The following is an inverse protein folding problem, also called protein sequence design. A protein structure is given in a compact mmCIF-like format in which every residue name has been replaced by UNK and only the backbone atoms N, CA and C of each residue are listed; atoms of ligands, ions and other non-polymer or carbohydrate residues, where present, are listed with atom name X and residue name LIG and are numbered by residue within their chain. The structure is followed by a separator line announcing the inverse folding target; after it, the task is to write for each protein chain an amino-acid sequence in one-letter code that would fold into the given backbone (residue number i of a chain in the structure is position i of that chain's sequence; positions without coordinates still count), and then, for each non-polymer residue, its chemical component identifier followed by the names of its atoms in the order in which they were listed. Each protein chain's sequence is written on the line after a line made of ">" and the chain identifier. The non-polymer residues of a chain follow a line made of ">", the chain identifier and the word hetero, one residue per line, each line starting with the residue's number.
data_IF_237622024768
#
_entry.id   IF_237622024768
#
_cell.length_a   1.000
_cell.length_b   1.000
_cell.length_c   1.000
_cell.angle_alpha   90.00
_cell.angle_beta   90.00
_cell.angle_gamma   90.00
#
_symmetry.space_group_name_H-M   'P 1'
#
loop_
_entity.id
_entity.type
_entity.pdbx_description
1 polymer ?
#
# COMPACT_ATOMS: atom_id res chain seq x y z
N UNK A 1 -4.70 -10.96 17.89
CA UNK A 1 -3.95 -10.31 16.98
C UNK A 1 -4.70 -11.03 15.49
N UNK A 2 -5.31 -9.47 14.84
CA UNK A 2 -5.87 -10.20 13.10
C UNK A 2 -4.59 -9.94 12.22
N UNK A 3 -4.60 -10.40 11.08
CA UNK A 3 -3.88 -10.25 9.58
C UNK A 3 -4.58 -9.56 8.65
N UNK A 4 -4.13 -8.46 8.48
CA UNK A 4 -4.92 -7.42 7.18
C UNK A 4 -4.49 -7.65 6.13
N UNK A 5 -5.32 -7.61 4.88
CA UNK A 5 -4.79 -6.90 3.72
C UNK A 5 -5.57 -5.93 3.54
N UNK A 6 -4.91 -4.41 2.96
CA UNK A 6 -5.79 -3.22 2.56
C UNK A 6 -5.46 -3.13 1.12
N UNK A 7 -6.32 -3.37 -0.21
CA UNK A 7 -5.69 -3.13 -1.42
C UNK A 7 -6.73 -1.91 -1.68
N UNK A 8 -5.70 -0.62 -2.21
CA UNK A 8 -5.81 0.72 -2.72
C UNK A 8 -5.48 0.30 -3.91
N UNK A 9 -6.92 0.82 -4.84
CA UNK A 9 -6.79 0.85 -6.22
C UNK A 9 -6.87 2.39 -6.92
N UNK A 10 -7.33 3.71 -5.65
CA UNK A 10 -7.73 4.83 -6.00
C UNK A 10 -6.71 5.27 -5.67
N UNK A 11 -6.07 6.93 -6.43
CA UNK A 11 -4.78 7.98 -6.34
C UNK A 11 -5.60 8.91 -5.42
N UNK A 12 -4.75 9.26 -4.49
CA UNK A 12 -5.48 10.38 -3.62
C UNK A 12 -5.35 11.66 -3.96
N UNK A 13 -5.14 12.22 -4.82
CA UNK A 13 -5.20 13.26 -5.76
C UNK A 13 -6.89 13.37 -6.06
N UNK A 14 -7.49 11.96 -6.51
CA UNK A 14 -8.75 12.09 -6.72
C UNK A 14 -9.49 11.85 -5.64
N UNK A 15 -9.51 10.94 -4.55
CA UNK A 15 -10.04 10.91 -3.56
C UNK A 15 -9.64 10.93 -1.91
N UNK A 16 -9.88 11.95 -1.31
CA UNK A 16 -9.91 12.17 -0.15
C UNK A 16 -9.83 11.09 0.74
N UNK A 17 -10.27 9.89 0.38
CA UNK A 17 -10.62 8.58 1.20
C UNK A 17 -9.35 7.98 1.56
N UNK A 18 -8.56 8.17 0.39
CA UNK A 18 -7.17 7.52 0.26
C UNK A 18 -6.31 7.34 1.36
N UNK A 19 -6.08 8.71 1.71
CA UNK A 19 -5.08 9.30 2.85
C UNK A 19 -5.67 8.51 4.19
N UNK A 20 -7.11 8.63 4.39
CA UNK A 20 -7.61 8.01 5.39
C UNK A 20 -7.27 6.29 5.12
N UNK A 21 -7.15 5.80 4.46
CA UNK A 21 -7.19 4.60 4.26
C UNK A 21 -5.23 4.01 5.09
N UNK A 22 -4.75 4.70 4.15
CA UNK A 22 -2.91 4.80 5.27
C UNK A 22 -3.23 5.00 6.80
N UNK A 23 -4.28 5.92 6.99
CA UNK A 23 -4.12 6.08 8.62
C UNK A 23 -4.42 4.95 9.45
N UNK A 24 -5.72 4.60 8.58
CA UNK A 24 -6.69 2.51 9.09
C UNK A 24 -5.33 1.70 8.96
N UNK A 25 -4.60 1.84 8.00
CA UNK A 25 -3.36 0.25 7.84
C UNK A 25 -2.87 1.03 9.09
N UNK A 26 -1.81 1.98 9.29
CA UNK A 26 -1.24 2.65 10.28
C UNK A 26 -1.60 2.05 11.84
N UNK A 27 -2.85 2.95 12.11
CA UNK A 27 -3.42 2.57 13.16
C UNK A 27 -3.40 0.94 13.43
N UNK A 28 -4.02 0.04 12.80
CA UNK A 28 -4.18 -1.22 12.96
C UNK A 28 -2.61 -1.96 13.18
N UNK A 29 -1.34 -1.75 12.07
CA UNK A 29 -0.64 -2.07 12.50
C UNK A 29 0.28 -1.98 14.08
N UNK A 30 -0.21 -0.36 14.53
CA UNK A 30 0.45 0.59 15.71
C UNK A 30 -0.99 -0.60 17.15
N UNK A 31 -1.97 -1.21 16.69
CA UNK A 31 -2.50 -1.66 17.40
C UNK A 31 -1.92 -3.54 17.56
N UNK A 32 -1.09 -3.95 17.17
CA UNK A 32 0.02 -5.15 16.81
C UNK A 32 -0.63 -5.91 16.03
N UNK A 33 -1.24 -5.93 14.66
CA UNK A 33 -1.58 -6.84 14.09
C UNK A 33 -0.91 -6.45 12.93
N UNK A 34 -0.68 -7.47 12.23
CA UNK A 34 -0.13 -7.51 10.78
C UNK A 34 -0.73 -7.34 9.90
N UNK A 35 0.07 -5.91 9.31
CA UNK A 35 -0.59 -5.46 7.70
C UNK A 35 -0.15 -4.98 6.72
N UNK A 36 -0.65 -5.58 5.47
CA UNK A 36 -0.20 -5.46 4.17
C UNK A 36 -1.00 -3.97 3.30
N UNK A 37 -0.61 -3.18 3.26
CA UNK A 37 -1.23 -2.01 2.30
C UNK A 37 -0.42 -2.11 0.62
N UNK A 38 -1.21 -2.81 -0.45
CA UNK A 38 -0.88 -3.35 -1.74
C UNK A 38 -1.65 -2.29 -2.48
N UNK A 39 -0.86 -1.42 -3.55
CA UNK A 39 -1.00 -0.47 -4.05
C UNK A 39 -1.56 -1.20 -5.59
N UNK A 40 -2.44 -0.73 -6.29
CA UNK A 40 -2.52 -1.54 -7.49
C UNK A 40 -3.39 -0.43 -8.64
N UNK A 41 -3.06 -0.49 -9.69
CA UNK A 41 -3.77 0.77 -10.78
C UNK A 41 -3.18 1.72 -9.77
N UNK A 42 -4.22 3.19 -10.55
CA UNK A 42 -3.87 4.31 -10.13
C UNK A 42 -2.92 4.70 -8.28
N UNK A 43 -3.92 3.27 -7.59
CA UNK A 43 -2.88 3.61 -6.28
C UNK A 43 -1.49 3.65 -6.51
N UNK A 44 -0.63 3.17 -7.35
CA UNK A 44 0.80 3.26 -6.96
C UNK A 44 1.14 4.52 -7.34
N UNK A 45 -0.05 5.29 -8.31
CA UNK A 45 0.81 7.14 -8.43
C UNK A 45 1.80 7.59 -7.04
N UNK A 46 1.27 7.44 -6.24
CA UNK A 46 1.61 8.35 -4.43
C UNK A 46 3.29 7.58 -4.44
N UNK A 47 3.77 6.28 -4.94
CA UNK A 47 4.80 5.17 -4.19
C UNK A 47 5.52 6.20 -5.20
N UNK A 48 5.92 6.97 -6.38
CA UNK A 48 6.88 7.81 -6.75
C UNK A 48 7.34 8.63 -5.72
N UNK A 49 8.77 8.90 -5.72
CA UNK A 49 9.06 9.75 -4.43
C UNK A 49 8.86 11.38 -4.58
N UNK A 50 9.01 11.90 -3.60
CA UNK A 50 8.85 13.42 -3.63
C UNK A 50 7.94 13.94 -3.40
N UNK A 51 6.82 12.99 -3.61
CA UNK A 51 5.48 14.11 -3.50
C UNK A 51 4.74 13.85 -1.74
N UNK A 52 3.78 14.67 -1.47
CA UNK A 52 2.79 14.47 -0.08
C UNK A 52 2.59 13.54 0.13
N UNK A 53 2.26 12.79 -0.75
CA UNK A 53 1.37 11.51 -0.26
C UNK A 53 2.74 10.43 -0.11
N UNK A 54 3.40 10.61 -0.67
CA UNK A 54 4.77 9.27 -0.70
C UNK A 54 4.77 9.32 0.49
N UNK A 55 5.16 10.51 0.91
CA UNK A 55 5.65 10.48 2.84
C UNK A 55 4.68 10.21 3.43
N UNK A 56 3.37 10.42 3.71
CA UNK A 56 2.01 9.63 4.51
C UNK A 56 2.44 7.37 3.84
N UNK A 57 2.73 7.36 2.75
CA UNK A 57 3.41 6.15 2.72
C UNK A 57 4.41 5.31 3.96
N UNK A 58 5.53 6.17 3.69
CA UNK A 58 6.89 6.42 4.18
C UNK A 58 6.34 6.03 5.68
N UNK A 59 5.42 7.39 6.41
CA UNK A 59 5.04 7.20 7.65
C UNK A 59 4.22 5.76 7.68
N UNK A 60 3.12 5.19 7.54
CA UNK A 60 2.76 4.20 6.96
C UNK A 60 3.54 3.13 7.38
N UNK A 61 4.73 3.15 6.74
CA UNK A 61 5.68 2.16 6.73
C UNK A 61 6.73 1.66 8.08
N UNK A 62 6.61 3.21 8.77
CA UNK A 62 7.60 3.08 10.11
C UNK A 62 6.49 2.99 11.45
N UNK A 63 5.08 3.07 10.87
CA UNK A 63 4.55 2.54 11.74
C UNK A 63 4.08 0.86 12.05
N UNK A 64 4.76 0.42 10.85
CA UNK A 64 4.45 -1.26 10.76
C UNK A 64 3.92 -1.98 9.83
N UNK A 65 3.22 -0.79 8.72
CA UNK A 65 2.61 -1.30 7.46
C UNK A 65 3.76 -1.86 6.24
N UNK A 66 3.40 -2.96 5.87
CA UNK A 66 4.35 -3.70 4.99
C UNK A 66 3.39 -2.78 3.72
N UNK A 67 3.76 -1.81 3.13
CA UNK A 67 3.49 -1.14 1.57
C UNK A 67 4.23 -2.01 0.61
N UNK A 68 3.58 -2.18 -0.27
CA UNK A 68 3.99 -2.66 -1.68
C UNK A 68 2.97 -2.28 -2.39
N UNK A 69 3.45 -2.00 -3.91
CA UNK A 69 3.27 -1.38 -5.14
C UNK A 69 3.21 -2.45 -5.73
N UNK A 70 1.90 -2.64 -6.85
CA UNK A 70 2.31 -3.54 -7.59
C UNK A 70 3.50 -3.45 -9.04
N UNK A 71 3.94 -4.79 -9.23
CA UNK A 71 4.80 -4.11 -10.28
C UNK A 71 3.82 -4.15 -11.53
N UNK A 72 3.01 -4.62 -11.91
CA UNK A 72 2.57 -4.38 -13.31
C UNK A 72 1.98 -2.84 -13.31
N UNK A 73 1.54 -2.50 -12.54
CA UNK A 73 0.65 -1.15 -12.10
C UNK A 73 1.30 -0.12 -12.41
N UNK A 74 2.68 -0.26 -11.90
CA UNK A 74 4.07 0.66 -12.08
C UNK A 74 4.79 0.87 -13.30
N UNK A 75 4.95 -0.53 -13.59
CA UNK A 75 5.72 -0.39 -15.61
C UNK A 75 4.61 0.37 -16.28
N UNK A 76 3.08 -0.22 -16.03
CA UNK A 76 2.00 0.62 -16.93
C UNK A 76 2.11 2.33 -16.61
N UNK A 77 2.52 2.89 -15.97
CA UNK A 77 2.52 3.85 -15.64
C UNK A 77 3.71 4.91 -15.84
N UNK A 78 4.85 4.36 -16.05
CA UNK A 78 5.80 4.18 -16.47
C UNK A 78 7.33 4.91 -14.73
N UNK A 79 6.82 3.99 -13.73
CA UNK A 79 7.10 4.45 -12.34
C UNK A 79 8.35 2.87 -12.17
N UNK A 80 9.56 3.60 -12.22
CA UNK A 80 10.68 2.67 -12.14
C UNK A 80 10.69 1.86 -10.25
N UNK A 81 10.80 0.59 -10.79
CA UNK A 81 10.66 -0.24 -9.45
C UNK A 81 12.15 0.10 -8.35
N UNK A 82 13.05 0.44 -8.43
CA UNK A 82 14.34 0.89 -8.32
C UNK A 82 14.33 2.26 -7.59
N UNK A 83 13.25 2.76 -8.05
CA UNK A 83 12.74 4.72 -7.38
C UNK A 83 11.63 4.64 -6.55
N UNK A 84 11.09 3.73 -5.67
CA UNK A 84 10.03 3.88 -4.95
C UNK A 84 10.47 4.69 -4.34
N UNK A 85 9.01 5.70 -3.44
CA UNK A 85 8.89 6.08 -1.68
C UNK A 85 9.67 4.75 -0.95
N UNK A 86 10.55 5.72 0.48
CA UNK A 86 10.72 5.32 1.06
C UNK A 86 10.24 4.27 2.47
N UNK A 87 10.14 2.55 2.41
CA UNK A 87 9.73 1.81 2.82
C UNK A 87 8.53 1.09 1.89
N UNK A 88 7.87 1.66 0.99
CA UNK A 88 7.53 1.00 -0.40
C UNK A 88 8.56 0.23 -1.37
N UNK A 89 8.15 -0.78 -1.77
CA UNK A 89 8.35 -2.52 -2.22
C UNK A 89 7.51 -2.17 -3.04
N UNK A 90 8.05 -2.73 -4.45
CA UNK A 90 7.04 -3.39 -5.57
C UNK A 90 7.26 -4.83 -5.70
N UNK A 91 5.88 -5.53 -5.83
CA UNK A 91 5.94 -6.66 -5.52
C UNK A 91 4.63 -7.61 -6.73
N UNK A 92 4.27 -8.66 -6.67
CA UNK A 92 4.04 -9.68 -7.50
C UNK A 92 2.21 -9.94 -7.11
N UNK A 93 1.63 -9.65 -7.95
CA UNK A 93 0.25 -9.62 -7.22
C UNK A 93 0.04 -10.99 -6.58
N UNK A 94 0.88 -12.14 -6.83
CA UNK A 94 0.98 -13.28 -5.98
C UNK A 94 0.88 -13.16 -4.77
N UNK A 95 1.27 -12.05 -3.95
CA UNK A 95 1.40 -11.43 -2.68
C UNK A 95 0.01 -11.38 -2.07
N UNK A 96 -1.00 -10.59 -3.13
CA UNK A 96 -2.48 -10.53 -2.99
C UNK A 96 -3.38 -12.11 -2.65
N UNK A 97 -2.63 -12.95 -3.91
CA UNK A 97 -3.34 -14.36 -3.52
C UNK A 97 -3.08 -15.05 -2.60
N UNK A 98 -1.57 -15.01 -2.18
CA UNK A 98 -0.86 -15.94 -0.89
C UNK A 98 -1.49 -14.71 0.68
N UNK A 99 -1.59 -13.91 0.43
CA UNK A 99 -2.12 -13.55 1.57
C UNK A 99 -4.15 -14.02 1.72
N UNK A 100 -4.32 -13.82 0.54
CA UNK A 100 -6.28 -14.19 0.45
C UNK A 100 -6.01 -15.78 1.28
N UNK A 101 -5.26 -16.48 0.75
CA UNK A 101 -5.21 -17.81 0.69
C UNK A 101 -4.99 -18.33 2.76
N UNK A 102 -4.19 -16.90 3.46
CA UNK A 102 -3.64 -17.32 4.74
C UNK A 102 -4.88 -16.75 5.35
N UNK A 103 -5.99 -16.58 4.64
CA UNK A 103 -7.46 -15.89 5.70
C UNK A 103 -7.33 -14.40 5.88
N UNK A 104 -6.52 -13.70 5.58
CA UNK A 104 -6.28 -12.32 5.96
C UNK A 104 -7.78 -11.05 5.73
N UNK A 105 -7.91 -10.85 6.89
CA UNK A 105 -8.83 -10.16 6.71
C UNK A 105 -9.13 -8.61 5.34
N UNK A 106 -9.59 -9.09 4.24
CA UNK A 106 -9.14 -7.73 3.17
C UNK A 106 -10.23 -6.81 2.89
N UNK A 107 -9.89 -5.53 2.77
CA UNK A 107 -10.02 -4.56 2.24
C UNK A 107 -9.80 -3.67 1.45
N UNK A 108 -10.97 -3.46 0.13
CA UNK A 108 -10.44 -3.31 -1.13
C UNK A 108 -11.49 -1.63 -1.21
N UNK A 109 -10.17 -1.12 -1.61
CA UNK A 109 -10.81 0.82 -1.97
C UNK A 109 -10.41 1.03 -3.30
#
# INVERSE_FOLDING_TARGET
>A
MANYLLIESRDPFESVVVPRQYDLAASLAKAGNAVTLFLVQNGVLPARPGGVHSKLLTAASKAGVQVMADEFSLRERGIAAGKLAEGVRSADLSVVIDQLAEGRKALWH
#
